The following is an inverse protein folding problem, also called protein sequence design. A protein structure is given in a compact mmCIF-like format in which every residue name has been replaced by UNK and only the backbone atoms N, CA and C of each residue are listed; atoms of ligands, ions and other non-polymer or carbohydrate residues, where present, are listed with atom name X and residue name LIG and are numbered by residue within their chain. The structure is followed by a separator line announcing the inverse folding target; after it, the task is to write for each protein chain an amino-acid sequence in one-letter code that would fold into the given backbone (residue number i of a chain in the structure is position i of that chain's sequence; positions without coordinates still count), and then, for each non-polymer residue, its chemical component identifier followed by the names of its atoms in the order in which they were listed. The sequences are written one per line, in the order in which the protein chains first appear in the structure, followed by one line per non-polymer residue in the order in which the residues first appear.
data_IF_913497503393
#
_entry.id   IF_913497503393
#
_cell.length_a   1.000
_cell.length_b   1.000
_cell.length_c   1.000
_cell.angle_alpha   90.00
_cell.angle_beta   90.00
_cell.angle_gamma   90.00
#
_symmetry.space_group_name_H-M   'P 1'
#
loop_
_entity.id
_entity.type
_entity.pdbx_description
1 polymer ?
#
# COMPACT_ATOMS: atom_id res chain seq x y z
N UNK A 1 -1.72 -2.48 -20.73
CA UNK A 1 -1.12 -1.30 -19.70
C UNK A 1 -2.31 -1.03 -18.41
N UNK A 2 -1.66 -2.07 -17.66
CA UNK A 2 -2.30 -1.69 -16.75
C UNK A 2 -2.22 -0.45 -15.79
N UNK A 3 -3.18 0.86 -15.72
CA UNK A 3 -3.04 2.00 -14.45
C UNK A 3 -2.25 1.68 -13.51
N UNK A 4 -1.05 2.10 -13.16
CA UNK A 4 -0.11 2.03 -12.35
C UNK A 4 -0.90 3.13 -11.46
N UNK A 5 -0.88 2.72 -9.90
CA UNK A 5 -1.72 3.70 -8.61
C UNK A 5 -1.19 4.83 -8.27
N UNK A 6 0.23 4.83 -8.74
CA UNK A 6 0.91 6.53 -9.03
C UNK A 6 0.05 7.33 -9.53
N UNK A 7 -0.97 7.79 -10.13
CA UNK A 7 -1.46 9.18 -10.49
C UNK A 7 -2.56 9.27 -9.65
N UNK A 8 -3.19 8.34 -8.94
CA UNK A 8 -4.24 7.54 -8.82
C UNK A 8 -4.29 8.42 -6.94
N UNK A 9 -3.02 7.93 -6.36
CA UNK A 9 -2.29 8.69 -5.30
C UNK A 9 -2.13 9.75 -5.14
N UNK A 10 -1.22 10.35 -6.23
CA UNK A 10 -1.16 11.86 -6.25
C UNK A 10 -1.78 12.78 -6.40
N UNK A 11 -2.97 12.34 -7.04
CA UNK A 11 -4.17 13.43 -6.99
C UNK A 11 -4.95 13.69 -5.81
N UNK A 12 -4.92 12.67 -4.87
CA UNK A 12 -5.91 13.04 -3.76
C UNK A 12 -4.74 13.10 -2.32
N UNK A 13 -6.13 13.51 -1.49
CA UNK A 13 -5.32 13.89 0.24
C UNK A 13 -5.86 12.42 0.84
N UNK A 14 -4.91 11.68 1.45
CA UNK A 14 -5.36 10.30 1.94
C UNK A 14 -5.35 10.78 3.77
N UNK A 15 -4.80 11.76 3.89
CA UNK A 15 -4.52 11.99 5.43
C UNK A 15 -4.72 13.48 5.99
N UNK A 16 -4.76 13.89 6.71
CA UNK A 16 -4.19 15.61 7.05
C UNK A 16 -2.70 15.50 7.04
N UNK A 17 -2.42 14.67 7.64
CA UNK A 17 -0.88 14.36 7.59
C UNK A 17 -0.06 13.43 6.73
N UNK A 18 0.53 13.62 5.86
CA UNK A 18 0.65 12.85 4.56
C UNK A 18 2.21 13.29 4.14
N UNK A 19 2.96 12.98 3.64
CA UNK A 19 4.08 13.46 2.48
C UNK A 19 3.74 12.60 1.33
N UNK A 20 4.54 13.08 0.13
CA UNK A 20 4.42 12.12 -1.40
C UNK A 20 6.10 12.62 -2.05
N UNK A 21 6.67 11.80 -2.04
CA UNK A 21 7.85 11.83 -2.48
C UNK A 21 7.65 10.95 -3.98
N UNK A 22 8.20 11.83 -5.13
CA UNK A 22 8.39 11.25 -6.36
C UNK A 22 9.30 10.25 -6.26
N UNK A 23 9.23 9.33 -7.45
CA UNK A 23 10.61 8.28 -7.53
C UNK A 23 11.05 7.93 -9.04
N UNK A 24 12.36 8.29 -8.93
CA UNK A 24 13.11 8.28 -10.74
C UNK A 24 12.13 7.41 -11.65
N UNK A 25 11.64 6.40 -10.83
CA UNK A 25 11.11 5.64 -11.58
C UNK A 25 9.75 5.81 -12.29
N UNK A 26 9.19 6.58 -12.03
CA UNK A 26 7.80 7.22 -12.30
C UNK A 26 6.75 6.72 -11.04
N UNK A 27 7.29 5.98 -9.91
CA UNK A 27 6.62 5.45 -8.63
C UNK A 27 6.53 6.66 -7.73
N UNK A 28 5.43 6.57 -6.46
CA UNK A 28 5.42 7.51 -5.62
C UNK A 28 5.69 6.74 -4.30
N UNK A 29 6.36 7.19 -3.02
CA UNK A 29 6.10 7.22 -1.60
C UNK A 29 5.07 7.95 -1.34
N UNK A 30 4.33 7.37 -0.61
CA UNK A 30 3.12 7.85 0.18
C UNK A 30 3.37 7.43 1.77
N UNK A 31 3.72 8.36 2.40
CA UNK A 31 4.20 8.64 4.38
C UNK A 31 2.32 9.28 4.43
N UNK A 32 2.17 8.72 5.38
CA UNK A 32 0.57 9.03 5.91
C UNK A 32 0.09 8.40 7.40
N UNK A 33 -0.55 9.17 8.11
CA UNK A 33 -0.84 8.65 9.31
C UNK A 33 -2.45 8.34 9.25
N UNK A 34 -2.30 6.85 9.24
CA UNK A 34 -3.14 6.30 9.56
C UNK A 34 -3.97 6.06 10.68
N UNK A 35 -5.53 5.86 10.78
CA UNK A 35 -5.98 6.09 11.68
C UNK A 35 -6.33 4.10 11.98
N UNK A 36 -6.36 3.19 11.63
CA UNK A 36 -5.94 1.65 11.60
C UNK A 36 -5.46 1.34 10.74
N UNK A 37 -4.74 0.18 11.71
CA UNK A 37 -3.32 -0.86 10.87
C UNK A 37 -4.25 -1.86 10.39
N UNK A 38 -5.87 -1.95 10.54
CA UNK A 38 -6.61 -3.34 9.54
C UNK A 38 -6.97 -2.55 8.44
N UNK A 39 -7.34 -1.33 8.90
CA UNK A 39 -7.99 -0.71 7.47
C UNK A 39 -6.49 -0.60 6.26
N UNK A 40 -5.53 0.28 6.75
CA UNK A 40 -4.31 0.50 5.80
C UNK A 40 -3.98 -1.26 5.00
N UNK A 41 -3.84 -2.10 6.17
CA UNK A 41 -3.74 -3.59 5.57
C UNK A 41 -4.45 -3.48 4.37
N UNK A 42 -5.62 -3.39 4.48
CA UNK A 42 -6.92 -3.92 3.38
C UNK A 42 -6.69 -2.87 1.94
N UNK A 43 -6.31 -1.60 2.44
CA UNK A 43 -5.91 -0.61 1.23
C UNK A 43 -4.79 -1.00 0.53
N UNK A 44 -3.34 -1.27 1.16
CA UNK A 44 -2.73 -2.10 0.83
C UNK A 44 -2.49 -2.95 -0.19
N UNK A 45 -3.33 -4.24 0.29
CA UNK A 45 -3.92 -5.01 -0.42
C UNK A 45 -4.60 -4.92 -1.78
N UNK A 46 -5.49 -4.31 -1.58
CA UNK A 46 -6.52 -3.83 -2.73
C UNK A 46 -5.81 -3.64 -4.07
N UNK A 47 -4.10 -3.02 -3.73
CA UNK A 47 -3.56 -2.73 -4.81
C UNK A 47 -2.80 -3.80 -5.65
N UNK A 48 -2.93 -4.88 -4.81
CA UNK A 48 -2.16 -6.02 -5.34
C UNK A 48 -0.30 -6.24 -5.37
N UNK A 49 -0.23 -6.35 -6.85
CA UNK A 49 1.27 -6.35 -6.94
C UNK A 49 1.71 -4.69 -7.38
N UNK A 50 0.81 -4.16 -7.24
CA UNK A 50 1.04 -2.45 -7.67
C UNK A 50 1.41 -1.27 -5.99
N UNK A 51 1.66 -2.11 -5.12
CA UNK A 51 1.76 -1.22 -4.23
C UNK A 51 2.86 -2.29 -2.88
N UNK A 52 3.75 -1.75 -2.18
CA UNK A 52 3.98 -2.58 -1.02
C UNK A 52 4.31 -1.39 0.06
N UNK A 53 3.87 -1.92 1.24
CA UNK A 53 4.00 -1.22 2.63
C UNK A 53 5.61 -1.78 2.84
N UNK A 54 6.23 -0.29 3.15
CA UNK A 54 8.01 -0.15 3.06
C UNK A 54 7.89 0.05 4.89
N UNK A 55 7.08 0.29 5.77
CA UNK A 55 7.20 0.43 6.90
C UNK A 55 5.51 0.70 7.63
N UNK A 56 5.22 0.51 9.02
CA UNK A 56 6.22 -0.09 10.23
C UNK A 56 6.27 -1.92 9.66
N UNK A 57 7.64 -2.25 10.18
CA UNK A 57 7.83 -3.61 9.65
C UNK A 57 6.83 -4.56 10.25
N UNK A 58 6.10 -4.61 11.48
CA UNK A 58 5.60 -5.58 12.58
C UNK A 58 3.91 -5.46 11.39
N UNK A 59 4.02 -4.49 10.42
CA UNK A 59 2.13 -4.78 9.44
C UNK A 59 2.89 -5.13 7.77
N UNK A 60 4.20 -4.78 7.95
CA UNK A 60 4.59 -5.46 6.13
C UNK A 60 4.75 -7.44 6.69
N UNK A 61 4.50 -7.66 7.86
CA UNK A 61 4.77 -8.89 8.32
C UNK A 61 3.14 -9.71 8.15
N UNK A 62 2.12 -8.92 8.67
CA UNK A 62 0.30 -8.81 8.50
C UNK A 62 0.39 -8.99 7.04
N UNK A 63 1.05 -7.99 6.43
CA UNK A 63 0.81 -8.23 4.80
C UNK A 63 1.00 -9.83 4.03
N UNK A 64 2.21 -10.12 4.35
CA UNK A 64 2.84 -11.33 4.15
C UNK A 64 1.87 -12.64 4.45
N UNK A 65 1.18 -12.34 6.02
CA UNK A 65 0.54 -13.81 6.70
C UNK A 65 -0.98 -13.74 5.47
N UNK A 66 -1.52 -12.61 5.44
CA UNK A 66 -2.76 -12.74 4.73
C UNK A 66 -2.66 -13.26 3.27
N UNK A 67 -1.59 -12.89 2.58
CA UNK A 67 -1.04 -13.30 1.16
C UNK A 67 -0.77 -14.73 1.12
N UNK A 68 0.05 -14.81 2.18
CA UNK A 68 -0.04 -16.75 2.64
C UNK A 68 -1.43 -17.38 2.44
N UNK A 69 -1.75 -16.98 3.40
CA UNK A 69 -3.37 -17.62 3.79
C UNK A 69 -4.04 -17.66 2.56
N UNK A 70 -4.33 -17.04 1.78
CA UNK A 70 -4.84 -16.43 0.99
C UNK A 70 -4.16 -17.70 -0.36
N UNK A 71 -3.23 -17.63 -0.45
CA UNK A 71 -2.43 -18.08 -1.03
C UNK A 71 -2.84 -20.19 -1.08
N UNK A 72 -3.13 -20.14 0.13
CA UNK A 72 -3.48 -21.78 0.60
C UNK A 72 -4.86 -21.73 0.02
N UNK A 73 -5.42 -21.00 0.38
CA UNK A 73 -7.23 -21.10 -0.42
C UNK A 73 -7.27 -21.27 -2.04
N UNK A 74 -6.71 -20.97 -2.37
CA UNK A 74 -6.83 -21.11 -4.06
C UNK A 74 -5.08 -22.21 -4.70
N UNK A 75 -5.00 -23.18 -4.12
CA UNK A 75 -3.76 -23.91 -4.46
C UNK A 75 -4.74 -24.87 -4.77
#
# INVERSE_FOLDING_TARGET
MGATPAPYIRERRWSTEQSLTAQEDGGVILELAARSEAELTSWVLSFGTHAELISPQHLRQQIVQELGKAKELYR
#
